data_IF_117611554666
#
_entry.id   IF_117611554666
#
_cell.length_a   1.000
_cell.length_b   1.000
_cell.length_c   1.000
_cell.angle_alpha   90.00
_cell.angle_beta   90.00
_cell.angle_gamma   90.00
#
_symmetry.space_group_name_H-M   'P 1'
#
loop_
_entity.id
_entity.type
_entity.pdbx_description
1 polymer ?
#
# COMPACT_ATOMS: atom_id res chain seq x y z
N UNK A 1 0.19 63.72 9.17
CA UNK A 1 0.15 62.52 10.21
C UNK A 1 -0.90 61.26 8.92
N UNK A 2 -0.04 60.58 7.96
CA UNK A 2 -0.43 60.01 7.49
C UNK A 2 0.34 58.79 6.64
N UNK A 3 0.36 57.67 8.15
CA UNK A 3 1.16 56.27 7.85
C UNK A 3 0.48 55.65 6.57
N UNK A 4 1.35 55.32 5.54
CA UNK A 4 0.73 54.10 4.59
C UNK A 4 1.10 52.89 5.44
N UNK A 5 0.14 52.26 5.78
CA UNK A 5 0.09 50.74 6.35
C UNK A 5 0.79 49.94 4.66
N UNK A 6 2.18 49.52 5.13
CA UNK A 6 2.67 48.28 4.14
C UNK A 6 1.58 47.53 4.04
N UNK A 7 1.06 46.95 3.06
CA UNK A 7 0.34 46.09 2.53
C UNK A 7 1.58 44.46 3.04
N UNK A 8 1.12 43.55 3.45
CA UNK A 8 1.84 42.02 3.60
C UNK A 8 1.87 41.61 2.56
N UNK A 9 3.48 41.16 1.77
CA UNK A 9 3.57 40.73 0.57
C UNK A 9 2.69 39.43 0.95
N UNK A 10 2.01 39.04 -0.32
CA UNK A 10 1.21 38.35 -0.48
C UNK A 10 2.13 37.03 -0.87
N UNK A 11 2.68 35.94 0.10
CA UNK A 11 2.54 34.68 0.19
C UNK A 11 2.81 33.80 -1.31
N UNK A 12 3.43 33.59 -2.01
CA UNK A 12 2.96 32.63 -3.01
C UNK A 12 2.03 31.34 -2.95
N UNK A 13 1.53 31.50 -3.62
CA UNK A 13 0.60 30.25 -3.43
C UNK A 13 1.28 28.34 -3.14
N UNK A 14 1.14 28.07 -2.50
CA UNK A 14 1.66 27.00 -2.45
C UNK A 14 1.28 26.06 -3.66
N UNK A 15 1.77 25.57 -4.68
CA UNK A 15 1.29 24.96 -5.56
C UNK A 15 0.49 23.75 -5.26
N UNK A 16 -0.56 23.46 -5.54
CA UNK A 16 -1.22 22.30 -5.20
C UNK A 16 -1.07 20.81 -5.99
N UNK A 17 0.08 21.36 -6.54
CA UNK A 17 0.38 19.90 -7.72
C UNK A 17 1.95 20.15 -7.57
N UNK A 18 1.99 18.45 -6.90
CA UNK A 18 3.42 18.07 -7.01
C UNK A 18 4.32 17.36 -7.67
N UNK A 19 5.02 18.55 -8.45
CA UNK A 19 5.67 18.41 -9.86
C UNK A 19 7.18 17.73 -9.08
N UNK A 20 7.54 16.99 -7.81
CA UNK A 20 8.85 16.64 -7.49
C UNK A 20 8.52 15.30 -7.14
N UNK A 21 8.86 14.51 -8.02
CA UNK A 21 9.40 12.97 -7.26
C UNK A 21 9.71 12.78 -6.31
N UNK A 22 10.19 13.69 -5.23
CA UNK A 22 10.82 13.45 -4.04
C UNK A 22 9.91 13.72 -3.03
N UNK A 23 9.09 12.53 -2.70
CA UNK A 23 8.50 12.23 -1.91
C UNK A 23 8.68 12.93 -0.16
N UNK A 24 7.90 13.53 0.41
CA UNK A 24 7.82 13.64 1.53
C UNK A 24 9.02 13.93 2.67
N UNK A 25 9.72 15.44 3.00
CA UNK A 25 10.90 15.39 3.46
C UNK A 25 10.29 15.07 4.93
N UNK A 26 10.51 13.97 5.25
CA UNK A 26 10.25 12.88 6.93
C UNK A 26 11.72 12.94 7.11
N UNK A 27 12.16 13.84 7.62
CA UNK A 27 14.09 13.71 8.39
C UNK A 27 14.62 12.94 7.48
N UNK A 28 15.47 13.75 6.39
CA UNK A 28 16.62 12.62 5.95
C UNK A 28 17.66 12.47 6.97
N UNK A 29 18.07 13.01 7.90
CA UNK A 29 18.80 12.85 9.51
C UNK A 29 18.88 11.45 9.40
N UNK A 30 18.19 10.48 8.56
CA UNK A 30 18.34 9.19 9.04
C UNK A 30 18.35 8.00 7.83
N UNK A 31 19.19 6.90 7.99
CA UNK A 31 19.39 5.58 7.07
C UNK A 31 17.73 5.03 6.82
N UNK A 32 17.63 4.87 5.36
CA UNK A 32 16.43 4.11 5.39
C UNK A 32 16.38 2.42 6.01
N UNK A 33 15.38 2.54 6.99
CA UNK A 33 14.98 1.24 7.40
C UNK A 33 15.76 -0.13 7.15
N UNK A 34 15.38 -0.33 5.64
CA UNK A 34 15.72 -0.89 4.71
C UNK A 34 17.45 -1.57 5.13
N UNK A 35 18.37 -0.54 5.01
CA UNK A 35 19.72 -0.65 4.65
C UNK A 35 20.21 -0.27 6.22
N UNK A 36 19.64 0.16 7.26
CA UNK A 36 20.25 0.87 8.49
C UNK A 36 21.12 -0.33 9.38
N UNK A 37 20.69 -1.65 9.12
CA UNK A 37 20.80 -3.03 9.20
C UNK A 37 21.93 -3.60 8.59
N UNK A 38 22.24 -3.19 7.67
CA UNK A 38 23.03 -4.04 6.69
C UNK A 38 24.28 -3.24 6.11
N UNK A 39 25.56 -4.01 6.86
CA UNK A 39 26.93 -3.61 6.36
C UNK A 39 27.25 -3.65 4.85
N UNK A 40 26.95 -4.07 4.34
CA UNK A 40 27.93 -3.83 2.79
C UNK A 40 26.02 -4.08 1.52
N UNK A 41 26.55 -2.98 0.65
CA UNK A 41 25.40 -3.16 -0.66
C UNK A 41 25.48 -4.72 -1.65
N UNK A 42 26.24 -5.08 -1.20
CA UNK A 42 26.37 -7.08 -1.50
C UNK A 42 25.49 -7.58 -1.13
N UNK A 43 25.60 -7.19 0.55
CA UNK A 43 24.31 -7.84 1.67
C UNK A 43 22.98 -7.66 1.51
N UNK A 44 23.08 -5.90 0.90
CA UNK A 44 21.39 -5.78 0.80
C UNK A 44 20.81 -6.40 -0.54
N UNK A 45 21.96 -6.31 -1.52
CA UNK A 45 21.42 -6.74 -3.05
C UNK A 45 21.02 -8.63 -2.48
N UNK A 46 22.12 -9.23 -1.82
CA UNK A 46 21.20 -10.41 -1.46
C UNK A 46 20.66 -11.04 -0.85
N UNK A 47 20.08 -9.57 0.29
CA UNK A 47 18.95 -9.38 0.68
C UNK A 47 17.48 -9.29 0.09
N UNK A 48 17.77 -8.29 -0.48
CA UNK A 48 16.09 -7.93 -1.73
C UNK A 48 16.28 -9.21 -2.64
N UNK A 49 17.25 -9.84 -2.76
CA UNK A 49 16.97 -11.12 -3.60
C UNK A 49 16.34 -12.22 -2.88
N UNK A 50 16.85 -12.62 -1.97
CA UNK A 50 15.82 -13.35 -0.72
C UNK A 50 14.35 -13.18 -0.99
N UNK A 51 14.12 -11.77 -0.27
CA UNK A 51 12.70 -11.32 -0.10
C UNK A 51 11.78 -11.61 -1.56
N UNK A 52 12.36 -11.18 -2.69
CA UNK A 52 11.80 -11.43 -4.43
C UNK A 52 11.81 -13.02 -3.88
N UNK A 53 12.44 -13.88 -3.74
CA UNK A 53 12.41 -15.76 -3.71
C UNK A 53 11.49 -16.05 -2.62
N UNK A 54 11.20 -15.35 -1.51
CA UNK A 54 10.07 -16.05 -0.32
C UNK A 54 8.51 -15.29 -0.90
N UNK A 55 8.55 -14.11 -1.26
CA UNK A 55 7.12 -13.31 -2.26
C UNK A 55 6.74 -14.70 -3.53
N UNK A 56 7.77 -15.74 -3.59
CA UNK A 56 7.10 -16.73 -4.80
C UNK A 56 6.10 -17.46 -4.28
N UNK A 57 6.09 -18.23 -3.43
CA UNK A 57 4.66 -18.79 -3.23
C UNK A 57 3.53 -18.32 -2.79
N UNK A 58 3.56 -16.96 -2.21
CA UNK A 58 2.23 -16.15 -2.19
C UNK A 58 1.94 -15.56 -3.31
N UNK A 59 2.29 -15.31 -4.77
CA UNK A 59 2.45 -14.45 -5.91
C UNK A 59 1.87 -15.75 -6.66
N UNK A 60 2.39 -17.21 -6.65
CA UNK A 60 1.69 -18.35 -7.07
C UNK A 60 0.77 -18.34 -6.79
N UNK A 61 0.18 -18.05 -5.69
CA UNK A 61 -1.54 -18.21 -5.25
C UNK A 61 -2.59 -16.78 -5.24
N UNK A 62 -1.57 -15.84 -5.90
CA UNK A 62 -2.22 -14.67 -6.66
C UNK A 62 -2.71 -13.96 -5.38
N UNK A 63 -1.85 -14.31 -4.36
CA UNK A 63 -2.61 -12.90 -3.08
C UNK A 63 -1.93 -11.36 -3.35
N UNK A 64 -2.67 -10.56 -2.77
CA UNK A 64 -2.49 -9.15 -3.46
C UNK A 64 -1.57 -8.90 -2.37
N UNK A 65 -0.74 -9.54 -1.09
CA UNK A 65 0.29 -9.00 -0.25
C UNK A 65 0.44 -10.12 0.89
N UNK A 66 1.65 -10.02 1.88
CA UNK A 66 1.48 -11.21 2.88
C UNK A 66 0.04 -11.22 3.95
N UNK A 67 -0.98 -9.77 3.85
CA UNK A 67 -1.16 -10.22 4.55
C UNK A 67 -3.02 -10.03 4.44
N UNK A 68 -2.64 -10.89 3.15
CA UNK A 68 -4.00 -11.86 2.68
C UNK A 68 -3.75 -12.86 2.95
N UNK A 69 -4.53 -13.54 4.49
CA UNK A 69 -4.73 -14.54 4.88
C UNK A 69 -5.86 -15.03 4.56
N UNK A 70 -7.02 -14.83 3.44
CA UNK A 70 -8.42 -14.47 3.70
C UNK A 70 -8.60 -16.04 3.03
N UNK A 71 -9.33 -17.01 3.89
CA UNK A 71 -9.78 -18.18 3.86
C UNK A 71 -11.02 -18.53 3.08
N UNK A 72 -11.14 -19.17 2.02
CA UNK A 72 -12.01 -18.89 0.95
C UNK A 72 -13.29 -20.38 1.46
N UNK A 73 -14.48 -20.37 1.20
CA UNK A 73 -15.22 -21.55 1.57
C UNK A 73 -15.58 -22.15 0.11
N UNK A 74 -15.25 -23.41 -0.40
CA UNK A 74 -14.85 -24.44 -1.42
C UNK A 74 -16.52 -24.39 -1.79
N UNK A 75 -16.90 -24.84 -0.70
CA UNK A 75 -18.52 -25.37 -1.12
C UNK A 75 -19.62 -25.08 -0.05
N UNK A 76 -19.96 -23.97 -0.28
CA UNK A 76 -20.94 -23.38 0.29
C UNK A 76 -22.33 -23.60 0.02
N UNK A 77 -22.79 -23.90 2.03
CA UNK A 77 -24.06 -24.78 2.08
C UNK A 77 -25.37 -24.68 1.31
N UNK A 78 -25.61 -23.50 1.20
CA UNK A 78 -26.73 -22.50 0.34
C UNK A 78 -26.62 -23.21 -1.10
N UNK A 79 -25.70 -23.43 -1.65
CA UNK A 79 -25.52 -24.07 -3.13
C UNK A 79 -25.52 -25.49 -3.08
N UNK A 80 -25.11 -25.73 -2.54
CA UNK A 80 -25.16 -27.86 -2.02
C UNK A 80 -26.33 -28.46 -1.14
N UNK A 81 -26.95 -27.97 -0.31
CA UNK A 81 -27.96 -28.20 0.66
C UNK A 81 -29.16 -27.98 0.45
N UNK A 82 -29.93 -28.70 0.23
CA UNK A 82 -31.62 -28.48 0.04
C UNK A 82 -32.30 -29.08 -1.32
N UNK A 83 -33.09 -28.67 -1.76
CA UNK A 83 -34.01 -28.97 -2.90
C UNK A 83 -35.26 -28.20 -3.15
N UNK A 84 -35.23 -27.36 -4.27
CA UNK A 84 -36.34 -26.79 -4.77
C UNK A 84 -37.43 -27.50 -4.80
N UNK A 85 -38.57 -26.57 -4.31
CA UNK A 85 -39.92 -26.87 -4.11
C UNK A 85 -40.66 -25.82 -5.06
N UNK A 86 -41.64 -26.63 -5.38
CA UNK A 86 -42.88 -25.70 -6.01
C UNK A 86 -42.86 -23.73 -5.41
N UNK A 87 -42.77 -23.15 -6.03
CA UNK A 87 -42.92 -22.22 -4.99
C UNK A 87 -41.90 -20.66 -4.93
N UNK A 88 -42.24 -20.23 -4.16
CA UNK A 88 -40.55 -19.58 -4.01
C UNK A 88 -39.44 -20.22 -3.90
N UNK A 89 -38.01 -19.49 -4.58
CA UNK A 89 -36.87 -19.64 -4.75
C UNK A 89 -36.40 -19.19 -4.66
N UNK A 90 -35.07 -19.43 -3.73
CA UNK A 90 -33.87 -18.96 -2.22
C UNK A 90 -33.28 -18.09 -3.47
N UNK A 91 -32.70 -17.70 -5.04
CA UNK A 91 -32.42 -17.19 -5.65
C UNK A 91 -33.24 -16.35 -7.22
N UNK A 92 -32.66 -15.25 -7.99
CA UNK A 92 -33.92 -15.04 -8.90
C UNK A 92 -33.24 -15.72 -10.18
#
# INVERSE_FOLDING_TARGET
MHETRSRSLNRPEVKRKREDSEGNVRSSSKVPRDQSGVRDVTMAKKARKINKVSQRKMNLGAKTGESDRRIFVKKPKHLFSGKRSTGKTDRR
#
